data_IF_830559343004
#
_entry.id   IF_830559343004
#
_cell.length_a   1.000
_cell.length_b   1.000
_cell.length_c   1.000
_cell.angle_alpha   90.00
_cell.angle_beta   90.00
_cell.angle_gamma   90.00
#
_symmetry.space_group_name_H-M   'P 1'
#
loop_
_entity.id
_entity.type
_entity.pdbx_description
1 polymer ?
#
# COMPACT_ATOMS: atom_id res chain seq x y z
N UNK A 1 7.73 -24.76 -16.99
CA UNK A 1 7.00 -23.99 -17.73
C UNK A 1 6.44 -23.27 -16.29
N UNK A 2 6.51 -22.08 -16.63
CA UNK A 2 6.03 -20.91 -15.11
C UNK A 2 4.81 -20.15 -15.64
N UNK A 3 3.83 -21.17 -14.52
CA UNK A 3 2.39 -20.17 -14.81
C UNK A 3 2.65 -19.46 -13.94
N UNK A 4 2.37 -18.39 -14.76
CA UNK A 4 1.94 -16.58 -14.09
C UNK A 4 0.23 -16.75 -13.76
N UNK A 5 0.22 -17.03 -12.13
CA UNK A 5 -1.20 -17.30 -11.70
C UNK A 5 -1.73 -15.55 -12.25
N UNK A 6 -2.15 -15.36 -12.58
CA UNK A 6 -3.24 -13.90 -13.09
C UNK A 6 -4.35 -14.21 -12.13
N UNK A 7 -4.65 -13.56 -11.44
CA UNK A 7 -5.81 -13.34 -10.10
C UNK A 7 -6.67 -12.06 -11.01
N UNK A 8 -7.50 -12.37 -11.57
CA UNK A 8 -8.68 -11.28 -12.20
C UNK A 8 -10.24 -11.35 -11.96
N UNK A 9 -10.28 -10.51 -11.00
CA UNK A 9 -11.64 -10.52 -10.53
C UNK A 9 -12.35 -11.20 -10.11
N UNK A 10 -12.85 -10.97 -8.90
CA UNK A 10 -14.46 -11.21 -7.65
C UNK A 10 -14.31 -10.04 -6.48
N UNK A 11 -15.61 -9.20 -6.56
CA UNK A 11 -15.50 -8.54 -5.33
C UNK A 11 -15.45 -9.98 -4.03
N UNK A 12 -14.39 -9.43 -3.10
CA UNK A 12 -14.06 -9.79 -1.89
C UNK A 12 -12.94 -9.39 -0.85
N UNK A 13 -12.21 -8.56 -0.97
CA UNK A 13 -11.56 -7.99 -0.61
C UNK A 13 -11.63 -6.65 0.47
N UNK A 14 -13.01 -6.39 0.60
CA UNK A 14 -13.53 -5.48 1.36
C UNK A 14 -13.13 -6.13 2.96
N UNK A 15 -12.25 -5.12 2.98
CA UNK A 15 -11.26 -5.39 4.53
C UNK A 15 -10.05 -5.88 4.20
N UNK A 16 -9.36 -5.59 3.88
CA UNK A 16 -7.88 -5.61 3.65
C UNK A 16 -7.32 -4.71 4.41
N UNK A 17 -6.34 -5.64 5.90
CA UNK A 17 -6.30 -4.99 6.99
C UNK A 17 -5.13 -5.60 6.93
N UNK A 18 -4.35 -5.07 7.88
CA UNK A 18 -2.52 -5.14 8.21
C UNK A 18 -2.47 -6.88 8.39
N UNK A 19 -3.43 -7.21 9.25
CA UNK A 19 -2.72 -9.02 8.96
C UNK A 19 -2.50 -9.55 7.92
N UNK A 20 -3.53 -8.82 6.48
CA UNK A 20 -3.04 -9.72 5.35
C UNK A 20 -1.16 -9.26 4.71
N UNK A 21 -1.41 -7.84 4.77
CA UNK A 21 0.25 -7.12 5.00
C UNK A 21 1.12 -8.21 5.94
N UNK A 22 0.74 -8.54 7.04
CA UNK A 22 1.67 -8.78 7.48
C UNK A 22 2.19 -10.87 7.57
N UNK A 23 0.82 -10.97 6.83
CA UNK A 23 1.13 -12.25 6.40
C UNK A 23 1.65 -12.73 4.99
N UNK A 24 2.07 -11.61 4.14
CA UNK A 24 2.71 -11.43 3.18
C UNK A 24 4.11 -11.44 3.09
N UNK A 25 4.71 -10.34 4.63
CA UNK A 25 6.22 -9.82 4.82
C UNK A 25 6.49 -10.83 5.42
N UNK A 26 5.96 -11.84 6.08
CA UNK A 26 6.88 -12.87 7.12
C UNK A 26 6.44 -14.46 6.09
N UNK A 27 5.79 -14.72 5.38
CA UNK A 27 5.85 -15.94 4.54
C UNK A 27 6.44 -15.77 3.50
N UNK A 28 6.92 -14.05 2.49
CA UNK A 28 7.17 -14.16 1.35
C UNK A 28 7.92 -13.57 1.19
N UNK A 29 9.59 -13.93 2.02
CA UNK A 29 10.84 -12.97 2.28
C UNK A 29 11.44 -12.78 0.82
N UNK A 30 11.05 -13.07 -0.38
CA UNK A 30 11.17 -12.81 -1.63
C UNK A 30 10.63 -11.51 -2.38
N UNK A 31 9.59 -11.42 -1.84
CA UNK A 31 8.68 -10.32 -2.29
C UNK A 31 9.56 -9.00 -2.56
N UNK A 32 9.51 -8.16 -3.89
CA UNK A 32 9.73 -7.08 -4.32
C UNK A 32 8.79 -5.98 -4.65
N UNK A 33 7.58 -6.76 -4.70
CA UNK A 33 6.74 -5.34 -4.78
C UNK A 33 5.24 -5.67 -4.03
N UNK A 34 4.39 -5.14 -3.10
CA UNK A 34 3.42 -5.30 -2.84
C UNK A 34 2.55 -4.25 -2.95
N UNK A 35 1.36 -4.54 -4.09
CA UNK A 35 0.42 -3.26 -3.84
C UNK A 35 -0.72 -4.27 -3.47
N UNK A 36 -1.83 -3.07 -2.25
CA UNK A 36 -3.25 -3.39 -2.26
C UNK A 36 -3.90 -2.06 -2.30
N UNK A 37 -5.44 -2.89 -3.45
CA UNK A 37 -5.75 -1.61 -4.21
C UNK A 37 -7.47 -2.25 -3.70
N UNK A 38 -7.92 -0.66 -3.32
CA UNK A 38 -9.32 -0.97 -2.92
C UNK A 38 -10.47 0.01 -3.97
N UNK A 39 -11.08 -0.77 -4.70
CA UNK A 39 -11.72 -0.16 -5.92
C UNK A 39 -13.44 0.13 -5.23
N UNK A 40 -14.10 -0.25 -3.86
CA UNK A 40 -15.23 0.05 -3.95
C UNK A 40 -15.35 1.11 -3.06
N UNK A 41 -16.17 2.04 -3.38
CA UNK A 41 -16.48 3.56 -3.39
C UNK A 41 -17.23 3.26 -1.74
N UNK A 42 -17.03 2.33 -1.18
CA UNK A 42 -17.50 2.42 0.71
C UNK A 42 -16.78 0.86 1.26
N UNK A 43 -15.56 0.58 0.27
CA UNK A 43 -14.48 -0.12 1.57
C UNK A 43 -13.28 0.49 2.26
N UNK A 44 -13.65 1.58 3.16
CA UNK A 44 -12.70 1.94 4.57
C UNK A 44 -11.47 0.74 4.38
N UNK A 45 -10.35 1.22 3.54
CA UNK A 45 -9.03 0.02 4.07
C UNK A 45 -9.25 0.69 5.46
N UNK A 46 -8.91 -0.33 6.50
CA UNK A 46 -8.17 -0.08 7.93
C UNK A 46 -7.24 -0.30 8.11
N UNK A 47 -5.74 -0.19 7.23
CA UNK A 47 -4.89 -0.44 8.08
C UNK A 47 -4.35 1.09 8.70
N UNK A 48 -3.83 0.46 9.96
CA UNK A 48 -3.38 1.15 10.69
C UNK A 48 -2.10 1.50 11.14
N UNK A 49 -1.30 0.48 10.32
CA UNK A 49 0.19 0.78 10.34
C UNK A 49 1.11 -0.26 10.93
N UNK A 50 0.24 -1.22 11.71
CA UNK A 50 0.96 -1.98 12.46
C UNK A 50 1.30 -3.74 11.86
N UNK A 51 0.90 -3.66 10.26
CA UNK A 51 1.73 -4.54 10.05
C UNK A 51 3.64 -4.12 9.27
N UNK A 52 3.20 -2.61 9.54
CA UNK A 52 4.41 -1.78 8.78
C UNK A 52 5.76 -1.69 9.98
N UNK A 53 5.32 -1.72 11.52
CA UNK A 53 5.74 -1.85 12.49
C UNK A 53 6.71 -3.26 12.79
N UNK A 54 5.37 -4.00 12.04
CA UNK A 54 6.21 -5.72 12.02
C UNK A 54 7.24 -5.72 11.49
N UNK A 55 7.31 -5.38 9.95
CA UNK A 55 7.59 -5.15 9.11
C UNK A 55 9.49 -4.63 9.17
N UNK A 56 9.44 -3.76 10.00
CA UNK A 56 10.18 -3.42 11.21
C UNK A 56 11.01 -3.83 12.11
N UNK A 57 10.06 -4.37 12.93
CA UNK A 57 10.73 -5.12 14.46
C UNK A 57 11.36 -6.76 13.65
N UNK A 58 11.12 -7.34 12.30
CA UNK A 58 11.46 -8.39 11.72
C UNK A 58 12.27 -7.85 10.43
N UNK A 59 13.51 -7.66 10.48
CA UNK A 59 14.48 -7.11 9.53
C UNK A 59 14.70 -8.29 8.52
N UNK A 60 14.35 -9.68 8.72
CA UNK A 60 14.27 -10.70 7.67
C UNK A 60 12.95 -10.52 6.74
N UNK A 61 11.92 -10.32 7.30
CA UNK A 61 10.72 -10.46 6.61
C UNK A 61 10.77 -9.32 4.98
N UNK A 62 10.53 -9.78 3.83
CA UNK A 62 10.11 -8.84 2.72
C UNK A 62 11.59 -8.03 2.44
N UNK A 63 12.61 -9.04 2.76
CA UNK A 63 14.21 -8.45 2.28
C UNK A 63 14.64 -7.67 1.16
N UNK A 64 13.63 -8.29 -0.14
CA UNK A 64 14.06 -7.90 -1.43
C UNK A 64 12.53 -7.21 -1.74
N UNK A 65 12.25 -6.40 -0.46
CA UNK A 65 11.19 -5.32 -0.83
C UNK A 65 11.34 -3.83 -1.31
N UNK A 66 11.17 -3.75 -2.58
CA UNK A 66 11.64 -2.15 -2.92
C UNK A 66 10.18 -1.00 -3.08
N UNK A 67 9.16 -1.73 -3.28
CA UNK A 67 7.93 -0.44 -3.90
C UNK A 67 6.66 -1.61 -3.06
N UNK A 68 6.53 -0.42 -2.18
CA UNK A 68 4.58 -0.88 -1.52
C UNK A 68 3.61 0.09 -1.94
N UNK A 69 2.23 -0.38 -2.34
CA UNK A 69 1.52 0.77 -2.68
C UNK A 69 0.50 0.46 -1.69
N UNK A 70 0.06 1.07 -1.17
CA UNK A 70 -1.49 0.78 0.26
C UNK A 70 -2.40 2.12 0.03
N UNK A 71 -3.50 1.88 -0.16
CA UNK A 71 -4.54 2.76 -0.33
C UNK A 71 -4.64 4.06 0.23
N UNK A 72 -5.03 5.43 -0.09
CA UNK A 72 -4.79 6.24 0.96
C UNK A 72 -6.14 6.45 1.35
N UNK A 73 -6.18 6.67 2.95
CA UNK A 73 -6.97 6.11 3.68
C UNK A 73 -8.46 7.73 3.70
N UNK A 74 -8.13 8.77 3.48
CA UNK A 74 -8.62 10.06 3.45
C UNK A 74 -9.06 10.64 5.20
N UNK A 75 -9.32 9.88 5.81
CA UNK A 75 -9.54 10.11 7.04
C UNK A 75 -8.60 9.46 8.67
N UNK A 76 -8.14 10.56 9.01
CA UNK A 76 -6.75 10.05 10.09
C UNK A 76 -5.71 9.39 9.90
N UNK A 77 -5.12 9.87 8.83
CA UNK A 77 -3.72 9.22 8.24
C UNK A 77 -2.35 9.40 9.36
N UNK A 78 -3.05 9.60 10.18
CA UNK A 78 -1.09 9.84 11.37
C UNK A 78 -0.56 9.18 11.89
N UNK A 79 -1.41 7.74 12.27
CA UNK A 79 -0.75 6.64 12.49
C UNK A 79 -0.17 5.75 11.21
N UNK A 80 -0.58 5.47 10.67
CA UNK A 80 -0.33 4.97 9.01
C UNK A 80 0.49 5.79 8.54
N UNK A 81 0.83 7.47 8.62
CA UNK A 81 1.64 8.12 7.96
C UNK A 81 2.91 7.97 8.63
N UNK A 82 2.52 7.94 10.05
CA UNK A 82 3.89 7.86 11.07
C UNK A 82 4.61 6.25 10.78
N UNK A 83 3.85 5.42 10.75
CA UNK A 83 4.63 3.73 10.39
C UNK A 83 5.44 3.67 8.89
N UNK A 84 4.84 4.55 8.13
CA UNK A 84 4.98 4.76 6.96
C UNK A 84 6.79 5.20 6.71
N UNK A 85 6.72 6.57 7.69
CA UNK A 85 7.60 7.47 7.78
C UNK A 85 8.73 6.69 8.65
N UNK A 86 8.58 5.99 9.64
CA UNK A 86 9.56 4.74 10.66
C UNK A 86 9.86 3.65 9.60
N UNK A 87 9.36 3.39 8.92
CA UNK A 87 9.66 2.27 7.50
C UNK A 87 10.65 2.88 6.30
N UNK A 88 10.11 3.47 6.11
CA UNK A 88 11.09 4.14 5.02
C UNK A 88 12.24 4.97 5.61
N UNK A 89 12.60 5.55 7.00
CA UNK A 89 14.01 5.97 7.32
C UNK A 89 14.62 4.72 7.78
N UNK A 90 14.58 3.63 7.64
CA UNK A 90 15.42 2.11 7.59
C UNK A 90 15.62 1.26 6.80
N UNK A 91 14.54 1.11 5.37
CA UNK A 91 14.24 0.88 4.08
C UNK A 91 14.73 2.01 3.32
N UNK A 92 15.72 2.90 3.03
CA UNK A 92 16.44 3.75 2.31
C UNK A 92 15.80 3.31 1.07
N UNK A 93 16.19 2.01 -0.16
CA UNK A 93 15.80 1.51 -0.84
C UNK A 93 14.28 1.16 -1.47
N UNK A 94 13.39 1.63 -0.33
CA UNK A 94 11.96 0.94 0.01
C UNK A 94 11.14 2.74 -0.44
N UNK A 95 10.57 2.53 -1.94
CA UNK A 95 9.55 3.27 -1.78
C UNK A 95 8.25 3.14 -1.20
N UNK A 96 7.46 3.75 -0.83
CA UNK A 96 6.36 3.63 -0.39
C UNK A 96 5.44 4.82 -1.04
N UNK A 97 4.24 4.10 -1.70
CA UNK A 97 3.11 4.64 -2.06
C UNK A 97 1.76 5.08 -1.62
N UNK A 98 1.40 6.06 -1.17
CA UNK A 98 -0.57 6.18 -0.89
C UNK A 98 -0.65 6.58 -1.56
N UNK A 99 -2.10 5.81 -2.18
CA UNK A 99 -2.86 6.04 -3.40
C UNK A 99 -4.17 6.48 -3.32
N UNK A 100 -4.85 6.99 -3.75
CA UNK A 100 -5.96 7.54 -3.43
C UNK A 100 -6.34 7.87 -5.19
N UNK A 101 -8.03 7.54 -4.82
CA UNK A 101 -8.92 6.58 -6.40
C UNK A 101 -9.97 7.43 -6.21
N UNK A 102 -10.34 8.50 -7.22
CA UNK A 102 -11.51 8.59 -7.34
C UNK A 102 -12.60 9.00 -8.77
N UNK A 103 -14.18 8.50 -8.33
CA UNK A 103 -14.54 8.64 -9.61
C UNK A 103 -15.20 10.13 -9.65
N UNK A 104 -14.21 10.98 -10.97
CA UNK A 104 -14.96 12.01 -11.23
C UNK A 104 -15.51 12.26 -12.37
N UNK A 105 -16.94 13.14 -12.76
CA UNK A 105 -17.87 12.96 -13.51
C UNK A 105 -17.07 14.61 -14.49
N UNK A 106 -16.52 13.90 -15.60
CA UNK A 106 -15.84 14.96 -16.34
C UNK A 106 -17.16 14.87 -17.74
N UNK A 107 -17.51 15.97 -17.96
CA UNK A 107 -18.76 16.22 -18.56
C UNK A 107 -20.03 15.25 -18.88
N UNK A 108 -19.86 14.24 -19.84
CA UNK A 108 -20.80 12.98 -19.84
C UNK A 108 -20.36 11.94 -19.11
N UNK A 109 -19.30 11.33 -18.99
CA UNK A 109 -18.64 10.09 -18.66
C UNK A 109 -17.70 10.36 -16.81
N UNK A 110 -17.38 9.14 -16.70
CA UNK A 110 -16.97 9.03 -15.44
C UNK A 110 -15.11 8.48 -15.90
N UNK A 111 -14.50 9.58 -15.03
CA UNK A 111 -13.58 9.13 -15.33
C UNK A 111 -12.49 8.88 -13.60
N UNK A 112 -11.71 7.80 -14.18
CA UNK A 112 -10.53 8.00 -12.45
C UNK A 112 -9.91 8.51 -12.60
N UNK A 113 -9.81 9.34 -11.34
CA UNK A 113 -8.62 10.04 -11.26
C UNK A 113 -7.92 9.43 -10.15
N UNK A 114 -6.55 9.06 -10.36
CA UNK A 114 -5.80 8.49 -9.51
C UNK A 114 -4.49 9.14 -8.73
N UNK A 115 -4.27 9.54 -7.52
CA UNK A 115 -3.41 10.54 -6.86
C UNK A 115 -2.44 9.72 -5.99
N UNK A 116 -1.30 10.45 -6.09
CA UNK A 116 -0.41 9.68 -5.20
C UNK A 116 0.59 9.92 -4.84
N UNK A 117 0.95 9.77 -3.12
CA UNK A 117 1.88 10.32 -1.97
C UNK A 117 2.75 9.02 -2.04
N UNK A 118 4.22 9.86 -2.75
CA UNK A 118 5.26 9.21 -2.46
C UNK A 118 6.06 9.66 -1.37
N UNK A 119 6.12 8.33 -0.46
CA UNK A 119 7.47 8.30 0.46
C UNK A 119 8.83 7.67 0.15
N UNK A 120 9.78 8.30 0.90
CA UNK A 120 11.22 7.98 0.63
C UNK A 120 12.37 8.85 1.65
N UNK A 121 12.81 7.65 2.40
CA UNK A 121 13.72 8.40 3.11
C UNK A 121 13.00 8.88 3.83
N UNK A 122 11.97 8.75 5.24
CA UNK A 122 11.28 9.32 5.89
C UNK A 122 10.17 10.55 5.41
N UNK A 123 10.57 10.97 4.08
CA UNK A 123 10.26 12.25 3.41
C UNK A 123 8.85 12.01 2.55
N UNK A 124 7.66 13.04 2.43
CA UNK A 124 6.89 13.00 1.52
C UNK A 124 7.30 14.01 0.48
N UNK A 125 7.57 13.08 -0.89
CA UNK A 125 8.19 13.52 -2.25
C UNK A 125 6.79 13.78 -2.35
N UNK A 126 6.52 15.33 -3.03
CA UNK A 126 5.65 16.33 -3.79
C UNK A 126 6.10 15.68 -5.28
N UNK A 127 5.47 15.27 -6.22
CA UNK A 127 4.98 15.06 -6.92
C UNK A 127 4.91 16.80 -7.69
N UNK A 128 5.60 16.93 -8.60
CA UNK A 128 5.51 18.45 -9.66
C UNK A 128 4.84 18.27 -10.86
#
# INVERSE_FOLDING_TARGET
>A
MNSAQELTDKAGTSGLQDITLEALFNNCADISHVELTTHSGHGYSLLDGSALDKLWEHPHWGTKLKKLRLPDQHTSHESLTRAVRALTKEKDKLLVQLVSVSELKKWEDWELEVWHTNFRKQRKQDIF
#
